data_IF_407576228207
#
_entry.id   IF_407576228207
#
_cell.length_a   1.000
_cell.length_b   1.000
_cell.length_c   1.000
_cell.angle_alpha   90.00
_cell.angle_beta   90.00
_cell.angle_gamma   90.00
#
_symmetry.space_group_name_H-M   'P 1'
#
loop_
_entity.id
_entity.type
_entity.pdbx_description
1 polymer ?
#
# COMPACT_ATOMS: atom_id res chain seq x y z
N UNK A 1 -9.44 4.47 10.88
CA UNK A 1 -9.28 5.55 11.51
C UNK A 1 -7.63 6.56 11.39
N UNK A 2 -6.33 5.31 11.12
CA UNK A 2 -5.33 5.33 10.98
C UNK A 2 -5.15 5.90 9.63
N UNK A 3 -6.08 5.77 8.57
CA UNK A 3 -5.67 6.00 6.85
C UNK A 3 -5.44 7.61 6.94
N UNK A 4 -6.56 8.16 7.29
CA UNK A 4 -6.81 10.00 7.41
C UNK A 4 -5.81 10.45 8.23
N UNK A 5 -5.29 10.19 8.88
CA UNK A 5 -4.49 10.45 9.81
C UNK A 5 -3.09 10.61 9.19
N UNK A 6 -2.58 9.13 8.50
CA UNK A 6 -1.61 9.09 8.07
C UNK A 6 -1.60 9.80 6.49
N UNK A 7 -2.99 9.79 5.84
CA UNK A 7 -2.92 11.25 4.71
C UNK A 7 -2.45 12.41 4.84
N UNK A 8 -2.88 13.08 5.87
CA UNK A 8 -2.73 14.57 6.26
C UNK A 8 -1.68 14.56 6.92
N UNK A 9 -1.17 13.38 7.96
CA UNK A 9 0.50 14.08 8.29
C UNK A 9 1.81 13.27 7.30
N UNK A 10 1.19 12.46 5.95
CA UNK A 10 2.35 12.67 5.45
C UNK A 10 1.73 13.61 3.87
N UNK A 11 1.02 14.53 3.95
CA UNK A 11 0.65 15.64 2.76
C UNK A 11 1.49 16.76 3.56
N UNK A 12 1.28 16.58 5.44
CA UNK A 12 2.22 18.01 5.86
C UNK A 12 3.34 17.62 6.09
N UNK A 13 3.89 16.33 6.14
CA UNK A 13 5.48 16.01 6.44
C UNK A 13 6.66 16.02 5.40
N UNK A 14 6.19 16.58 4.49
CA UNK A 14 7.55 16.99 3.69
C UNK A 14 7.68 18.39 3.37
N UNK A 15 9.17 18.31 3.90
CA UNK A 15 10.13 19.29 4.29
C UNK A 15 9.59 20.46 3.17
N UNK A 16 9.77 22.26 3.91
CA UNK A 16 10.59 23.08 3.62
C UNK A 16 10.43 24.09 2.61
N UNK A 17 9.66 23.67 1.11
CA UNK A 17 9.96 24.81 0.10
C UNK A 17 8.24 24.93 -0.17
N UNK A 18 7.60 25.69 0.00
CA UNK A 18 6.67 26.88 -0.68
C UNK A 18 5.68 25.71 0.22
N UNK A 19 4.42 25.71 0.80
CA UNK A 19 3.18 24.88 1.10
C UNK A 19 2.34 25.65 0.39
N UNK A 20 2.65 24.64 -1.38
CA UNK A 20 1.29 24.68 -2.32
C UNK A 20 0.06 24.27 -1.18
N UNK A 21 -1.00 25.46 -1.50
CA UNK A 21 -2.03 25.04 -0.98
C UNK A 21 -3.02 23.56 -1.65
N UNK A 22 -2.61 22.70 -1.21
CA UNK A 22 -2.55 21.12 -1.59
C UNK A 22 -4.46 21.23 -1.65
N UNK A 23 -5.09 20.87 -2.87
CA UNK A 23 -6.69 20.96 -3.02
C UNK A 23 -7.14 19.42 -2.70
N UNK A 24 -8.05 19.05 -1.71
CA UNK A 24 -8.20 18.76 -1.13
C UNK A 24 -10.42 18.27 -1.84
N UNK A 25 -10.23 17.10 -2.44
CA UNK A 25 -11.79 16.63 -2.75
C UNK A 25 -12.22 15.60 -1.69
N UNK A 26 -12.77 15.96 -0.73
CA UNK A 26 -13.50 14.82 0.22
C UNK A 26 -14.82 14.13 -0.15
N UNK A 27 -14.96 13.18 -0.63
CA UNK A 27 -15.88 12.78 -0.93
C UNK A 27 -16.36 10.94 -0.27
N UNK A 28 -16.11 10.94 0.71
CA UNK A 28 -16.32 10.16 2.18
C UNK A 28 -17.59 9.62 2.13
N UNK A 29 -18.60 8.53 2.52
CA UNK A 29 -20.23 8.68 3.38
C UNK A 29 -20.79 9.01 2.19
N UNK A 30 -20.73 8.96 1.21
CA UNK A 30 -21.49 9.60 0.02
C UNK A 30 -22.69 8.70 -0.96
N UNK A 31 -22.24 7.28 -0.49
CA UNK A 31 -22.91 6.28 -0.96
C UNK A 31 -22.48 5.83 -2.96
N UNK A 32 -21.41 6.53 -2.75
CA UNK A 32 -21.18 6.76 -4.36
C UNK A 32 -21.03 5.57 -4.74
N UNK A 33 -21.38 4.69 -6.15
CA UNK A 33 -21.24 3.62 -6.81
C UNK A 33 -20.49 3.82 -8.41
N UNK A 34 -19.62 4.80 -8.74
CA UNK A 34 -18.86 5.48 -9.87
C UNK A 34 -18.18 6.65 -9.53
N UNK A 35 -16.95 7.08 -9.73
CA UNK A 35 -16.62 8.20 -9.37
C UNK A 35 -16.69 9.05 -10.63
N UNK A 36 -16.94 10.37 -10.55
CA UNK A 36 -17.76 11.66 -11.24
C UNK A 36 -16.98 12.67 -10.87
N UNK A 37 -15.45 12.15 -11.56
CA UNK A 37 -15.31 14.27 -11.63
C UNK A 37 -15.72 14.91 -12.51
N UNK A 38 -15.84 16.36 -12.30
CA UNK A 38 -16.05 17.35 -13.33
C UNK A 38 -14.69 17.55 -13.93
N UNK A 39 -14.68 18.01 -15.13
CA UNK A 39 -13.64 18.07 -16.05
C UNK A 39 -12.80 19.19 -15.00
N UNK A 40 -13.43 20.36 -14.33
CA UNK A 40 -13.11 21.40 -13.00
C UNK A 40 -12.37 20.82 -11.98
N UNK A 41 -12.52 19.44 -11.21
CA UNK A 41 -12.21 19.25 -10.38
C UNK A 41 -10.98 18.71 -10.41
N UNK A 42 -10.02 19.20 -9.95
CA UNK A 42 -8.26 18.94 -9.91
C UNK A 42 -7.67 18.87 -8.95
N UNK A 43 -8.27 17.80 -7.87
CA UNK A 43 -7.36 17.89 -6.39
C UNK A 43 -6.65 17.37 -6.38
N UNK A 44 -5.31 17.50 -5.35
CA UNK A 44 -4.39 17.28 -5.15
C UNK A 44 -4.35 15.61 -4.01
N UNK A 45 -5.73 15.63 -3.48
CA UNK A 45 -5.97 14.61 -2.61
C UNK A 45 -7.05 14.45 -2.99
N UNK A 46 -7.42 12.96 -3.22
CA UNK A 46 -8.61 12.96 -3.28
C UNK A 46 -9.55 11.79 -2.17
N UNK A 47 -10.34 11.55 -1.63
CA UNK A 47 -11.38 10.70 -0.66
C UNK A 47 -12.01 10.13 -1.04
N UNK A 48 -12.00 9.03 -1.18
CA UNK A 48 -13.14 8.52 -1.89
C UNK A 48 -13.65 6.90 -0.48
N UNK A 49 -13.06 6.96 0.73
CA UNK A 49 -13.73 6.42 1.77
C UNK A 49 -14.99 6.27 1.54
N UNK A 50 -15.50 4.47 2.18
CA UNK A 50 -16.57 4.29 2.86
C UNK A 50 -18.19 4.45 1.69
N UNK A 51 -17.56 4.51 0.26
CA UNK A 51 -18.50 4.20 -0.33
C UNK A 51 -18.93 2.48 -0.93
N UNK A 52 -19.28 2.65 -2.13
CA UNK A 52 -19.89 1.24 -2.59
C UNK A 52 -19.54 1.35 -4.21
N UNK A 53 -18.19 1.71 -4.21
CA UNK A 53 -17.20 1.62 -5.11
C UNK A 53 -16.85 0.49 -5.43
N UNK A 54 -17.09 -0.14 -7.05
CA UNK A 54 -16.78 -1.45 -7.63
C UNK A 54 -15.36 -1.45 -8.14
N UNK A 55 -14.93 -0.26 -8.68
CA UNK A 55 -14.10 -0.09 -9.40
C UNK A 55 -13.47 1.39 -9.87
N UNK A 56 -12.36 1.65 -10.06
CA UNK A 56 -11.30 3.32 -9.87
C UNK A 56 -11.56 3.73 -11.49
N UNK A 57 -12.66 3.21 -12.51
CA UNK A 57 -12.60 4.22 -13.67
C UNK A 57 -13.04 5.40 -13.42
N UNK A 58 -12.70 6.08 -14.58
CA UNK A 58 -12.73 7.90 -14.38
C UNK A 58 -11.43 8.42 -13.73
N UNK A 59 -10.53 7.84 -13.24
CA UNK A 59 -10.13 8.54 -12.60
C UNK A 59 -8.25 9.05 -14.19
N UNK A 60 -8.75 8.86 -15.53
CA UNK A 60 -7.53 9.26 -16.39
C UNK A 60 -7.04 10.39 -16.52
N UNK A 61 -7.66 11.54 -16.50
CA UNK A 61 -7.72 12.52 -16.28
C UNK A 61 -6.72 13.08 -14.90
N UNK A 62 -7.01 12.47 -14.15
CA UNK A 62 -6.19 13.00 -12.41
C UNK A 62 -4.52 12.94 -12.39
N UNK A 63 -4.18 12.93 -13.50
CA UNK A 63 -2.40 12.90 -13.20
C UNK A 63 -1.71 13.71 -12.39
N UNK A 64 -2.40 14.60 -12.18
CA UNK A 64 -1.66 15.65 -10.92
C UNK A 64 -2.40 15.53 -9.66
N UNK A 65 -3.06 14.41 -9.20
CA UNK A 65 -3.29 13.23 -8.07
C UNK A 65 -1.77 13.29 -7.34
N UNK A 66 -1.89 13.45 -6.19
CA UNK A 66 -0.43 13.07 -5.13
C UNK A 66 -1.27 12.13 -3.85
N UNK A 67 -2.34 12.18 -3.65
CA UNK A 67 -2.54 11.26 -2.38
C UNK A 67 -4.22 11.06 -3.20
N UNK A 68 -4.45 9.60 -2.91
CA UNK A 68 -5.65 8.97 -3.55
C UNK A 68 -6.08 8.32 -2.37
N UNK A 69 -7.08 8.11 -1.45
CA UNK A 69 -7.95 6.93 -1.03
C UNK A 69 -9.40 6.71 -1.07
N UNK A 70 -9.47 5.40 -1.22
CA UNK A 70 -10.77 4.67 -1.74
C UNK A 70 -10.53 3.60 -0.86
N UNK A 71 -10.70 3.43 0.91
CA UNK A 71 -10.90 2.47 1.74
C UNK A 71 -12.48 2.18 2.25
N UNK A 72 -12.33 1.06 2.04
CA UNK A 72 -14.25 0.38 2.78
C UNK A 72 -15.18 0.80 1.56
N UNK A 73 -14.58 0.11 0.60
CA UNK A 73 -15.40 -0.02 -0.65
C UNK A 73 -15.76 -1.04 -1.12
N UNK A 74 -16.11 -1.32 -2.53
CA UNK A 74 -15.97 -3.38 -2.60
C UNK A 74 -15.32 -3.31 -3.97
N UNK A 75 -13.77 -2.18 -4.30
CA UNK A 75 -13.06 -2.54 -5.32
C UNK A 75 -12.26 -4.25 -5.49
N UNK A 76 -12.54 -4.16 -6.94
CA UNK A 76 -12.38 -6.03 -7.18
C UNK A 76 -10.72 -5.62 -7.54
N UNK A 77 -10.96 -4.54 -8.85
CA UNK A 77 -9.54 -4.60 -9.43
C UNK A 77 -8.98 -3.23 -9.62
N UNK A 78 -7.74 -2.61 -9.63
CA UNK A 78 -6.93 -1.59 -9.66
C UNK A 78 -6.71 -0.64 -10.94
N UNK A 79 -7.14 -1.22 -12.12
CA UNK A 79 -7.54 -1.04 -13.42
C UNK A 79 -7.58 0.70 -12.94
N UNK A 80 -7.18 1.41 -13.89
CA UNK A 80 -7.14 3.08 -14.03
C UNK A 80 -6.17 3.56 -13.36
N UNK A 81 -5.49 3.05 -12.09
CA UNK A 81 -4.50 3.75 -11.55
C UNK A 81 -3.06 3.90 -12.07
N UNK A 82 -2.75 3.37 -13.61
CA UNK A 82 -1.46 3.71 -14.18
C UNK A 82 -1.33 4.77 -14.97
N UNK A 83 -2.12 5.85 -14.92
CA UNK A 83 -1.92 6.57 -15.36
C UNK A 83 -1.70 7.92 -14.23
N UNK A 84 -1.72 7.52 -13.01
CA UNK A 84 -1.47 8.77 -11.90
C UNK A 84 0.12 8.65 -11.41
N UNK A 85 0.44 8.88 -12.27
CA UNK A 85 2.17 8.99 -12.01
C UNK A 85 2.84 10.00 -11.19
N UNK A 86 1.86 10.94 -10.38
CA UNK A 86 1.89 11.64 -9.70
C UNK A 86 1.85 11.33 -8.22
N UNK A 87 1.24 10.73 -8.13
CA UNK A 87 0.71 9.74 -6.89
C UNK A 87 1.92 9.78 -5.87
N UNK A 88 1.83 9.75 -4.44
CA UNK A 88 2.91 9.50 -3.20
C UNK A 88 1.87 8.49 -2.43
N UNK A 89 0.78 8.62 -2.49
CA UNK A 89 0.31 7.94 -0.92
C UNK A 89 -1.26 7.16 -2.00
N UNK A 90 -1.11 6.08 -1.51
CA UNK A 90 -2.30 5.44 -2.69
C UNK A 90 -2.86 4.15 -1.22
N UNK A 91 -4.14 4.08 -0.39
CA UNK A 91 -4.94 3.59 0.05
C UNK A 91 -5.56 2.68 -0.56
N UNK A 92 -6.03 1.68 -0.64
CA UNK A 92 -6.96 0.71 -1.37
C UNK A 92 -7.51 -0.22 0.69
N UNK A 93 -7.26 -0.14 1.53
CA UNK A 93 -7.38 -0.48 2.24
C UNK A 93 -9.16 -1.32 2.70
N UNK A 94 -8.97 -2.20 2.85
CA UNK A 94 -10.95 -2.73 3.51
C UNK A 94 -11.31 -2.85 2.04
N UNK A 95 -10.52 -3.42 1.14
CA UNK A 95 -11.55 -3.96 -0.23
C UNK A 95 -11.18 -5.00 -0.47
N UNK A 96 -11.87 -5.48 -2.18
CA UNK A 96 -11.76 -6.77 -2.57
C UNK A 96 -10.70 -6.99 -3.62
N UNK A 97 -9.87 -6.41 -3.56
CA UNK A 97 -8.58 -6.69 -4.44
C UNK A 97 -8.20 -8.16 -4.52
N UNK A 98 -8.25 -8.45 -5.69
CA UNK A 98 -7.57 -10.10 -5.50
C UNK A 98 -5.85 -10.14 -6.16
N UNK A 99 -5.85 -9.27 -6.95
CA UNK A 99 -4.13 -9.01 -7.46
C UNK A 99 -3.91 -7.87 -7.56
N UNK A 100 -2.65 -7.10 -7.24
CA UNK A 100 -1.71 -6.16 -7.31
C UNK A 100 -1.66 -5.68 -9.26
N UNK A 101 -2.45 -4.64 -9.50
CA UNK A 101 -2.00 -4.26 -10.97
C UNK A 101 -2.15 -2.81 -11.09
N UNK A 102 -1.34 -2.65 -12.05
CA UNK A 102 -1.54 -0.56 -12.28
C UNK A 102 -0.34 0.14 -11.82
N UNK A 103 0.38 -0.47 -10.70
CA UNK A 103 1.38 0.26 -9.83
C UNK A 103 2.91 0.10 -10.61
N UNK A 104 3.06 -0.38 -11.59
CA UNK A 104 4.43 -0.24 -12.25
C UNK A 104 4.86 0.82 -12.91
N UNK A 105 4.28 1.89 -12.94
CA UNK A 105 3.99 3.11 -13.54
C UNK A 105 4.10 4.61 -12.46
N UNK A 106 3.70 3.90 -11.47
CA UNK A 106 3.55 4.79 -10.01
C UNK A 106 4.98 4.99 -9.23
N UNK A 107 6.14 5.84 -9.82
CA UNK A 107 7.47 5.81 -9.58
C UNK A 107 7.77 5.91 -8.59
N UNK A 108 6.76 7.88 -8.35
CA UNK A 108 6.68 8.49 -6.72
C UNK A 108 6.03 7.63 -5.69
N UNK A 109 5.38 6.97 -5.93
CA UNK A 109 4.65 6.27 -4.45
C UNK A 109 5.85 5.49 -3.29
N UNK A 110 5.48 6.61 -2.30
CA UNK A 110 6.36 6.50 -1.19
C UNK A 110 5.29 5.43 0.07
N UNK A 111 3.63 6.05 0.25
CA UNK A 111 3.24 5.04 1.15
C UNK A 111 2.19 4.34 0.20
N UNK A 112 1.65 3.08 0.48
CA UNK A 112 0.62 1.83 0.03
C UNK A 112 0.57 1.44 0.99
N UNK A 113 -0.90 1.02 0.95
CA UNK A 113 -1.64 0.44 1.74
C UNK A 113 -2.55 -0.43 0.58
N UNK A 114 -2.59 -1.66 1.09
CA UNK A 114 -3.52 -2.76 0.80
C UNK A 114 -3.78 -3.61 1.85
N UNK A 115 -3.84 -3.54 2.49
CA UNK A 115 -4.51 -3.90 3.94
C UNK A 115 -6.01 -4.74 4.04
N UNK A 116 -6.42 -5.50 4.66
CA UNK A 116 -7.35 -6.43 4.24
C UNK A 116 -8.40 -6.10 3.24
N UNK A 117 -7.29 -6.72 1.78
CA UNK A 117 -7.97 -7.09 0.90
C UNK A 117 -7.92 -8.84 0.21
N UNK A 118 -7.68 -9.38 -0.33
CA UNK A 118 -7.79 -10.59 -1.00
C UNK A 118 -7.06 -11.22 -2.05
N UNK A 119 -5.61 -10.50 -1.63
CA UNK A 119 -4.69 -10.54 -2.33
C UNK A 119 -3.65 -12.08 -2.06
N UNK A 120 -3.36 -12.49 -3.11
CA UNK A 120 -2.79 -14.15 -2.81
C UNK A 120 -1.16 -13.59 -2.99
N UNK A 121 -0.46 -13.02 -4.29
CA UNK A 121 0.89 -12.52 -4.54
C UNK A 121 1.41 -11.53 -4.59
N UNK A 122 2.25 -11.30 -4.25
CA UNK A 122 2.71 -9.84 -4.17
C UNK A 122 4.03 -9.37 -5.27
N UNK A 123 3.27 -8.94 -6.27
CA UNK A 123 3.74 -8.44 -7.98
C UNK A 123 3.33 -7.09 -8.25
N UNK A 124 3.41 -6.79 -9.20
CA UNK A 124 3.23 -5.80 -9.81
C UNK A 124 3.64 -4.45 -9.09
N UNK A 125 4.47 -4.33 -8.28
CA UNK A 125 5.05 -3.03 -7.07
C UNK A 125 5.55 -2.54 -7.93
N UNK A 126 5.04 -1.10 -7.69
CA UNK A 126 6.00 0.25 -8.05
C UNK A 126 7.33 0.26 -8.53
N UNK A 127 7.81 -0.34 -9.66
CA UNK A 127 9.20 0.26 -9.65
C UNK A 127 10.13 1.16 -9.19
N UNK A 128 9.42 2.62 -9.07
CA UNK A 128 10.22 3.37 -8.26
C UNK A 128 11.15 2.88 -7.14
N UNK A 129 11.88 3.49 -6.69
CA UNK A 129 12.55 3.60 -5.62
C UNK A 129 12.41 4.12 -3.79
N UNK A 130 10.88 4.70 -4.63
CA UNK A 130 10.54 5.61 -2.92
C UNK A 130 9.62 4.77 -2.17
N UNK A 131 9.47 4.04 -2.36
CA UNK A 131 8.24 2.92 -1.67
C UNK A 131 9.42 2.92 0.00
N UNK A 132 8.85 4.11 0.65
CA UNK A 132 9.15 3.90 2.24
C UNK A 132 8.11 2.81 2.92
N UNK A 133 6.68 2.32 2.86
CA UNK A 133 5.76 1.66 3.52
C UNK A 133 4.79 0.81 2.32
N UNK A 134 5.00 -0.34 3.08
CA UNK A 134 3.88 -1.18 2.23
C UNK A 134 3.08 -1.99 3.62
N UNK A 135 1.89 -1.75 3.52
CA UNK A 135 0.92 -2.63 3.95
C UNK A 135 0.16 -3.89 3.12
N UNK A 136 0.07 -4.71 3.73
CA UNK A 136 -0.53 -6.26 3.08
C UNK A 136 -0.97 -6.75 4.23
N UNK A 137 -1.44 -6.64 5.08
CA UNK A 137 -1.96 -6.88 6.02
C UNK A 137 -3.35 -7.37 5.73
N UNK A 138 -3.94 -8.90 6.19
CA UNK A 138 -4.66 -8.82 6.34
C UNK A 138 -5.80 -9.81 5.11
N UNK A 139 -4.33 -10.09 4.17
CA UNK A 139 -4.84 -10.70 3.03
C UNK A 139 -4.52 -12.32 2.98
N UNK A 140 -4.48 -12.92 1.54
CA UNK A 140 -4.15 -14.27 1.50
C UNK A 140 -2.80 -14.53 0.61
N UNK A 141 -2.01 -13.95 1.64
CA UNK A 141 -0.43 -14.18 0.70
C UNK A 141 0.20 -15.47 1.74
N UNK A 142 0.84 -16.31 0.65
CA UNK A 142 1.04 -17.56 1.44
C UNK A 142 2.59 -17.47 1.37
N UNK A 143 3.81 -16.76 0.30
CA UNK A 143 4.86 -16.53 0.30
C UNK A 143 5.55 -15.17 0.00
N UNK A 144 6.61 -15.12 0.36
CA UNK A 144 7.19 -13.71 -0.02
C UNK A 144 7.60 -13.58 -1.93
N UNK A 145 7.28 -12.46 -2.13
CA UNK A 145 7.87 -12.31 -3.29
C UNK A 145 8.87 -11.46 -3.46
N UNK A 146 9.92 -11.63 -4.64
CA UNK A 146 10.82 -10.72 -4.46
C UNK A 146 10.91 -9.47 -4.96
N UNK A 147 10.69 -8.75 -3.79
CA UNK A 147 10.71 -7.17 -3.61
C UNK A 147 11.91 -6.81 -2.77
N UNK A 148 13.39 -7.05 -3.26
CA UNK A 148 14.69 -6.35 -3.10
C UNK A 148 14.98 -5.48 -3.59
N UNK A 149 14.57 -5.39 -4.72
CA UNK A 149 14.55 -3.69 -5.21
C UNK A 149 14.10 -2.90 -4.52
N UNK A 150 13.08 -2.96 -4.02
CA UNK A 150 12.65 -1.76 -2.75
C UNK A 150 13.43 -1.05 -1.49
N UNK A 151 14.86 -0.95 -2.58
CA UNK A 151 15.53 -0.28 -1.23
C UNK A 151 15.32 0.90 -0.52
N UNK A 152 14.34 1.68 -0.88
CA UNK A 152 14.16 2.45 0.55
C UNK A 152 12.66 2.03 1.76
N UNK A 153 12.57 0.97 1.09
CA UNK A 153 11.12 -0.06 2.03
C UNK A 153 11.94 0.32 3.69
N UNK A 154 11.05 1.02 4.44
CA UNK A 154 11.11 0.87 5.79
C UNK A 154 10.39 -0.36 6.50
N UNK A 155 9.37 -0.25 5.90
CA UNK A 155 8.54 -0.82 6.39
C UNK A 155 7.39 -1.65 6.05
N UNK A 156 7.31 -2.56 6.42
CA UNK A 156 6.62 -4.04 5.46
C UNK A 156 5.57 -4.31 6.48
N UNK A 157 4.59 -4.56 6.29
CA UNK A 157 3.39 -5.15 7.31
C UNK A 157 2.77 -6.68 6.47
N UNK A 158 3.00 -7.25 7.07
CA UNK A 158 2.24 -9.23 6.23
C UNK A 158 1.76 -9.60 7.35
N UNK A 159 1.39 -8.94 8.80
CA UNK A 159 0.53 -9.69 9.63
C UNK A 159 -0.94 -10.29 9.33
N UNK A 160 -1.38 -11.23 9.89
CA UNK A 160 -2.55 -11.89 8.96
C UNK A 160 -2.36 -12.03 7.65
N UNK A 161 -1.28 -12.99 7.81
CA UNK A 161 -1.36 -13.81 6.23
C UNK A 161 -1.58 -15.58 6.39
N UNK A 162 -1.13 -15.69 5.12
CA UNK A 162 -0.90 -17.53 5.48
C UNK A 162 0.73 -18.09 4.74
N UNK A 163 1.50 -16.88 5.05
CA UNK A 163 3.27 -17.18 4.80
C UNK A 163 3.34 -18.67 6.23
N UNK A 164 4.16 -19.06 5.52
CA UNK A 164 4.77 -20.54 6.04
C UNK A 164 6.15 -20.76 6.38
N UNK A 165 6.78 -19.94 5.51
CA UNK A 165 8.23 -20.24 5.49
C UNK A 165 8.99 -18.58 5.61
N UNK A 166 9.83 -18.50 5.82
CA UNK A 166 10.91 -17.77 6.21
C UNK A 166 11.79 -17.81 5.04
N UNK A 167 12.63 -19.24 4.77
CA UNK A 167 13.62 -19.17 4.19
C UNK A 167 13.64 -18.45 2.48
N UNK A 168 12.69 -17.51 1.84
CA UNK A 168 12.60 -16.72 0.69
C UNK A 168 13.35 -15.17 1.41
N UNK A 169 13.03 -14.83 2.63
CA UNK A 169 13.02 -13.64 3.29
C UNK A 169 14.34 -13.03 3.17
N UNK A 170 15.10 -13.85 3.18
CA UNK A 170 17.41 -13.67 3.23
C UNK A 170 17.20 -13.33 1.72
N UNK A 171 16.51 -13.58 0.59
CA UNK A 171 17.08 -13.11 -0.67
C UNK A 171 16.29 -12.17 -1.36
N UNK A 172 14.55 -12.38 -1.11
CA UNK A 172 13.69 -11.49 -1.64
C UNK A 172 13.42 -10.22 -0.83
N UNK A 173 13.69 -10.10 0.10
CA UNK A 173 13.36 -8.86 1.59
C UNK A 173 14.35 -7.63 0.74
N UNK A 174 14.20 -6.43 1.05
CA UNK A 174 15.05 -5.52 1.07
C UNK A 174 15.77 -5.19 2.82
N UNK A 175 17.00 -5.25 2.50
CA UNK A 175 18.10 -4.69 3.53
C UNK A 175 17.99 -3.72 4.69
N UNK A 176 17.06 -2.80 4.16
CA UNK A 176 16.39 -1.89 4.58
C UNK A 176 15.85 -1.89 5.34
N UNK A 177 14.71 -3.06 5.50
CA UNK A 177 13.54 -2.40 6.68
C UNK A 177 13.80 -2.75 7.94
N UNK A 178 13.73 -1.54 8.58
CA UNK A 178 13.22 -1.33 10.19
C UNK A 178 12.22 -1.62 10.65
N UNK A 179 11.20 -2.20 9.99
CA UNK A 179 9.48 -2.98 10.65
C UNK A 179 9.16 -3.78 10.16
N UNK A 180 9.06 -5.12 10.77
CA UNK A 180 8.67 -5.99 9.09
C UNK A 180 7.83 -6.92 10.40
N UNK A 181 6.19 -6.84 10.00
CA UNK A 181 5.09 -7.99 10.96
C UNK A 181 4.99 -9.23 10.05
N UNK A 182 5.09 -9.83 10.94
CA UNK A 182 4.45 -11.19 10.41
C UNK A 182 3.52 -12.34 11.42
N UNK A 183 3.07 -11.06 12.51
CA UNK A 183 2.54 -11.97 13.42
C UNK A 183 0.81 -12.67 12.58
N UNK A 184 -0.05 -13.11 13.29
CA UNK A 184 -0.76 -13.81 12.77
C UNK A 184 -0.71 -14.66 11.30
N UNK A 185 0.43 -15.59 10.74
CA UNK A 185 0.79 -16.03 9.78
C UNK A 185 0.36 -17.84 10.32
N UNK A 186 1.23 -18.34 9.34
CA UNK A 186 1.52 -19.92 9.41
C UNK A 186 2.83 -20.66 9.73
N UNK A 187 3.81 -19.67 10.25
CA UNK A 187 5.72 -19.87 10.48
C UNK A 187 5.83 -20.72 11.41
N UNK A 188 5.76 -22.14 11.07
CA UNK A 188 5.48 -23.38 12.43
C UNK A 188 7.24 -23.51 12.75
N UNK A 189 7.98 -23.05 12.09
CA UNK A 189 9.73 -23.54 12.01
C UNK A 189 10.47 -22.32 12.64
N UNK A 190 10.53 -21.89 13.58
CA UNK A 190 11.46 -20.46 14.42
C UNK A 190 12.93 -20.84 13.91
N UNK A 191 13.67 -21.92 13.64
CA UNK A 191 15.11 -22.17 12.93
C UNK A 191 14.92 -21.54 12.12
N UNK A 192 13.82 -20.93 10.89
CA UNK A 192 13.87 -20.08 9.75
C UNK A 192 14.13 -18.88 9.62
N UNK A 193 14.22 -18.58 10.94
CA UNK A 193 14.75 -16.41 11.61
C UNK A 193 16.09 -16.79 11.52
N UNK A 194 16.83 -17.45 11.55
CA UNK A 194 18.33 -17.31 10.76
C UNK A 194 18.30 -16.95 8.92
N UNK A 195 17.23 -16.53 8.35
CA UNK A 195 17.15 -16.25 7.04
C UNK A 195 16.43 -14.58 7.26
N UNK A 196 16.34 -14.21 8.29
CA UNK A 196 16.04 -12.78 8.70
C UNK A 196 17.30 -12.12 9.34
N UNK A 197 18.06 -13.03 9.62
CA UNK A 197 19.52 -12.27 9.50
C UNK A 197 20.34 -11.08 9.00
N UNK A 198 19.97 -11.10 7.92
CA UNK A 198 20.23 -10.77 6.46
C UNK A 198 19.85 -8.79 6.76
N UNK A 199 18.42 -8.87 7.64
CA UNK A 199 18.00 -7.22 7.72
C UNK A 199 18.38 -6.77 8.61
N UNK A 200 19.65 -6.40 8.67
CA UNK A 200 20.60 -5.79 9.84
C UNK A 200 19.67 -4.42 10.17
N UNK A 201 19.01 -3.66 9.16
CA UNK A 201 18.52 -2.68 10.36
C UNK A 201 17.02 -2.95 10.89
N UNK A 202 16.89 -4.58 10.78
CA UNK A 202 15.23 -4.18 11.63
C UNK A 202 15.32 -4.23 13.32
N UNK A 203 14.28 -3.09 13.90
CA UNK A 203 14.35 -2.32 14.55
C UNK A 203 12.91 -3.01 15.28
N UNK A 204 12.16 -3.48 14.44
CA UNK A 204 11.05 -4.05 15.28
C UNK A 204 10.41 -5.41 14.14
N UNK A 205 10.63 -6.80 14.81
CA UNK A 205 9.99 -7.57 14.30
C UNK A 205 8.92 -8.16 15.01
N UNK A 206 7.48 -8.80 14.84
CA UNK A 206 6.62 -9.22 14.78
C UNK A 206 6.68 -11.08 14.79
N UNK A 207 6.25 -11.64 15.36
CA UNK A 207 6.32 -13.37 15.04
C UNK A 207 5.16 -13.78 15.94
N UNK A 208 4.53 -13.11 16.30
CA UNK A 208 3.36 -13.48 17.54
C UNK A 208 2.31 -14.16 16.88
N UNK A 209 1.18 -15.21 17.04
CA UNK A 209 0.28 -16.04 17.13
C UNK A 209 0.67 -17.20 15.38
N UNK A 210 2.08 -17.04 15.40
CA UNK A 210 2.19 -18.20 14.54
C UNK A 210 2.42 -19.89 15.38
N UNK A 211 2.01 -20.89 14.49
CA UNK A 211 1.87 -21.91 15.10
C UNK A 211 3.20 -22.60 15.64
#
# INVERSE_FOLDING_TARGET
MADLEVLYTMANQEETDVEERKELLDLRDQGLNSIQLKDEDKPDILILDNNNLSKLDGLDKCTFLTQFSACSNHIVRMGGLQTLTSLTVLSLSNNSIVAIEGLEELFQLKWLDLSSNSIKVIEHLPRGRYLHYLDLSDNAITQFSDISNLENLKTLLLHSNNISSLKPAGTCLPTNLEILSLADNSVYNLNEICHLAMLSNLKQLSLANNP
#
